data_IF_852241790416
#
_entry.id   IF_852241790416
#
_cell.length_a   1.000
_cell.length_b   1.000
_cell.length_c   1.000
_cell.angle_alpha   90.00
_cell.angle_beta   90.00
_cell.angle_gamma   90.00
#
_symmetry.space_group_name_H-M   'P 1'
#
loop_
_entity.id
_entity.type
_entity.pdbx_description
1 polymer ?
#
# COMPACT_ATOMS: atom_id res chain seq x y z
N UNK A 1 -6.75 6.07 -26.95
CA UNK A 1 -7.14 5.51 -26.10
C UNK A 1 -6.40 5.65 -24.60
N UNK A 2 -7.82 6.42 -23.57
CA UNK A 2 -8.21 7.22 -22.58
C UNK A 2 -8.79 6.46 -21.58
N UNK A 3 -8.69 5.05 -20.93
CA UNK A 3 -9.75 4.17 -20.71
C UNK A 3 -8.60 3.55 -19.33
N UNK A 4 -7.33 3.26 -18.78
CA UNK A 4 -6.78 2.67 -17.51
C UNK A 4 -6.97 3.41 -16.45
N UNK A 5 -6.39 4.30 -16.35
CA UNK A 5 -6.91 5.18 -14.73
C UNK A 5 -8.10 5.43 -14.42
N UNK A 6 -8.95 5.63 -15.55
CA UNK A 6 -10.37 5.65 -15.01
C UNK A 6 -11.16 4.30 -14.38
N UNK A 7 -10.70 3.29 -15.41
CA UNK A 7 -11.05 2.02 -15.13
C UNK A 7 -10.72 1.49 -13.23
N UNK A 8 -9.02 2.00 -13.07
CA UNK A 8 -8.46 1.74 -11.50
C UNK A 8 -9.90 2.54 -10.67
N UNK A 9 -9.37 3.98 -11.44
CA UNK A 9 -10.17 5.67 -10.23
C UNK A 9 -11.68 4.39 -9.81
N UNK A 10 -12.68 3.67 -11.05
CA UNK A 10 -13.54 2.98 -10.79
C UNK A 10 -13.91 1.90 -9.61
N UNK A 11 -12.36 0.78 -10.04
CA UNK A 11 -12.89 -0.39 -9.18
C UNK A 11 -12.04 -0.13 -7.70
N UNK A 12 -11.09 0.68 -7.54
CA UNK A 12 -10.89 1.54 -5.97
C UNK A 12 -12.19 2.35 -5.49
N UNK A 13 -13.38 3.17 -6.02
CA UNK A 13 -14.11 3.91 -5.79
C UNK A 13 -15.07 3.00 -5.43
N UNK A 14 -15.73 1.36 -6.10
CA UNK A 14 -15.80 0.13 -6.06
C UNK A 14 -15.67 -0.36 -4.70
N UNK A 15 -14.46 -1.02 -4.44
CA UNK A 15 -14.25 -1.72 -3.74
C UNK A 15 -13.94 -1.49 -2.04
N UNK A 16 -13.69 0.53 -2.42
CA UNK A 16 -13.27 1.16 -0.90
C UNK A 16 -15.35 1.33 -0.98
N UNK A 17 -15.79 1.65 -1.87
CA UNK A 17 -17.55 1.62 -1.35
C UNK A 17 -17.80 0.60 -0.73
N UNK A 18 -17.45 -0.76 -1.48
CA UNK A 18 -18.27 -2.12 -1.15
C UNK A 18 -17.45 -2.25 0.12
N UNK A 19 -16.54 -2.11 0.22
CA UNK A 19 -15.84 -1.97 1.90
C UNK A 19 -17.00 -1.43 2.87
N UNK A 20 -17.08 -0.47 2.54
CA UNK A 20 -17.57 0.68 3.25
C UNK A 20 -19.08 0.37 3.70
N UNK A 21 -19.71 -0.15 1.89
CA UNK A 21 -21.25 -0.40 2.51
C UNK A 21 -21.38 -1.90 2.51
N UNK A 22 -20.86 -2.90 2.71
CA UNK A 22 -20.73 -3.82 3.37
C UNK A 22 -20.77 -3.66 4.56
N UNK A 23 -19.81 -2.97 5.22
CA UNK A 23 -20.12 -2.55 6.77
C UNK A 23 -21.80 -1.78 6.73
N UNK A 24 -21.76 -0.62 6.22
CA UNK A 24 -23.12 0.15 6.89
C UNK A 24 -24.59 -0.71 5.99
N UNK A 25 -24.33 -1.79 5.50
CA UNK A 25 -25.52 -2.81 5.64
C UNK A 25 -25.76 -3.40 6.84
N UNK A 26 -24.84 -3.06 7.54
CA UNK A 26 -25.23 -3.41 9.14
C UNK A 26 -26.18 -2.11 10.00
N UNK A 27 -25.98 -1.23 9.42
CA UNK A 27 -26.31 -0.20 10.32
C UNK A 27 -27.27 1.20 9.31
N UNK A 28 -28.30 1.07 8.92
CA UNK A 28 -29.26 2.43 8.60
C UNK A 28 -28.93 3.42 7.89
N UNK A 29 -29.00 3.55 6.65
CA UNK A 29 -30.08 4.76 5.99
C UNK A 29 -29.81 6.10 5.98
N UNK A 30 -28.77 6.62 7.12
CA UNK A 30 -29.20 8.03 7.59
C UNK A 30 -27.91 8.75 7.31
N UNK A 31 -27.87 9.80 6.09
CA UNK A 31 -27.03 10.50 6.17
C UNK A 31 -26.59 10.65 4.48
N UNK A 32 -27.25 10.83 3.53
CA UNK A 32 -26.92 10.40 2.14
C UNK A 32 -26.90 12.05 1.55
N UNK A 33 -26.72 12.94 1.52
CA UNK A 33 -26.91 14.15 0.75
C UNK A 33 -26.01 15.26 0.78
N UNK A 34 -25.39 15.82 1.78
CA UNK A 34 -24.29 16.37 2.30
C UNK A 34 -22.88 15.53 2.11
N UNK A 35 -23.09 14.27 2.97
CA UNK A 35 -22.23 13.25 2.29
C UNK A 35 -21.53 13.41 1.43
N UNK A 36 -22.45 13.33 0.18
CA UNK A 36 -22.37 12.43 -1.63
C UNK A 36 -21.84 13.59 -2.26
N UNK A 37 -21.96 15.23 -1.60
CA UNK A 37 -21.17 16.61 -2.38
C UNK A 37 -19.49 16.67 -2.22
N UNK A 38 -19.40 15.98 -0.57
CA UNK A 38 -17.78 16.15 -0.04
C UNK A 38 -16.98 14.64 -0.47
N UNK A 39 -18.13 13.51 -0.71
CA UNK A 39 -17.48 12.82 -1.48
C UNK A 39 -17.18 12.55 -3.14
N UNK A 40 -18.01 13.41 -3.42
CA UNK A 40 -17.73 13.41 -4.91
C UNK A 40 -16.44 14.38 -5.25
N UNK A 41 -15.98 15.37 -4.43
CA UNK A 41 -14.89 16.26 -4.09
C UNK A 41 -13.13 15.86 -4.03
N UNK A 42 -14.03 15.06 -2.60
CA UNK A 42 -12.96 13.73 -2.37
C UNK A 42 -12.67 12.54 -3.14
N UNK A 43 -13.53 12.44 -4.40
CA UNK A 43 -13.34 11.73 -5.37
C UNK A 43 -12.40 12.37 -6.48
N UNK A 44 -12.57 13.41 -6.82
CA UNK A 44 -12.04 13.74 -7.85
C UNK A 44 -10.14 14.33 -7.34
N UNK A 45 -10.18 14.53 -6.00
CA UNK A 45 -8.74 15.17 -5.81
C UNK A 45 -7.87 13.89 -5.31
N UNK A 46 -8.74 12.76 -5.24
CA UNK A 46 -8.00 11.41 -4.58
C UNK A 46 -7.81 10.90 -6.68
N UNK A 47 -8.65 10.78 -7.55
CA UNK A 47 -8.57 10.49 -8.94
C UNK A 47 -7.06 10.84 -9.33
N UNK A 48 -7.33 12.16 -9.22
CA UNK A 48 -5.70 13.06 -9.97
C UNK A 48 -4.14 12.59 -9.34
N UNK A 49 -4.72 12.68 -7.80
CA UNK A 49 -3.55 12.39 -7.08
C UNK A 49 -3.11 10.84 -7.49
N UNK A 50 -4.24 9.86 -7.20
CA UNK A 50 -3.76 8.52 -7.67
C UNK A 50 -3.25 8.77 -9.12
N UNK A 51 -3.65 9.30 -10.31
CA UNK A 51 -3.34 9.05 -11.50
C UNK A 51 -1.82 9.73 -12.15
N UNK A 52 -1.82 10.79 -10.84
CA UNK A 52 -0.30 10.72 -10.96
C UNK A 52 1.04 10.13 -10.16
N UNK A 53 0.38 9.20 -8.80
CA UNK A 53 0.97 8.32 -8.88
C UNK A 53 1.35 7.02 -9.28
N UNK A 54 0.20 6.54 -10.16
CA UNK A 54 0.12 5.45 -10.85
C UNK A 54 0.99 5.65 -12.23
N UNK A 55 0.71 6.86 -12.81
CA UNK A 55 2.13 7.35 -14.01
C UNK A 55 3.05 7.38 -13.40
N UNK A 56 3.71 7.98 -12.62
CA UNK A 56 5.07 8.28 -11.75
C UNK A 56 5.51 6.82 -11.46
N UNK A 57 4.37 5.86 -11.41
CA UNK A 57 4.61 4.30 -10.81
C UNK A 57 5.02 3.52 -11.87
N UNK A 58 3.93 3.49 -13.27
CA UNK A 58 4.35 3.03 -14.47
C UNK A 58 5.47 3.54 -14.96
N UNK A 59 6.21 5.22 -14.88
CA UNK A 59 7.48 5.40 -16.05
C UNK A 59 8.40 4.66 -14.56
N UNK A 60 8.41 4.75 -13.64
CA UNK A 60 9.66 4.46 -12.54
C UNK A 60 9.89 2.37 -12.98
N UNK A 61 8.82 2.05 -12.74
CA UNK A 61 8.58 0.57 -13.19
C UNK A 61 9.26 0.03 -15.05
N UNK A 62 8.59 0.95 -15.24
CA UNK A 62 9.39 0.48 -16.93
C UNK A 62 10.53 1.63 -17.26
N UNK A 63 11.07 2.02 -16.35
CA UNK A 63 12.79 2.33 -16.09
C UNK A 63 13.32 1.42 -15.64
N UNK A 64 12.95 1.23 -14.55
CA UNK A 64 13.90 0.44 -13.64
C UNK A 64 13.46 -1.12 -13.90
N UNK A 65 12.36 -1.97 -14.43
CA UNK A 65 12.19 -3.17 -15.24
C UNK A 65 13.53 -3.57 -16.10
N UNK A 66 13.96 -2.42 -17.09
CA UNK A 66 14.63 -2.70 -18.03
C UNK A 66 16.18 -2.47 -17.16
N UNK A 67 16.48 -2.27 -15.97
CA UNK A 67 17.94 -2.08 -15.39
C UNK A 67 18.23 -2.95 -14.35
N UNK A 68 17.38 -3.97 -13.41
CA UNK A 68 16.79 -4.31 -12.60
C UNK A 68 18.23 -5.59 -12.34
N UNK A 69 18.92 -5.77 -13.82
CA UNK A 69 19.68 -6.75 -13.93
C UNK A 69 20.89 -6.06 -13.25
N UNK A 70 21.40 -4.39 -13.63
CA UNK A 70 22.06 -3.90 -13.84
C UNK A 70 22.80 -2.99 -12.74
N UNK A 71 21.50 -2.53 -11.84
CA UNK A 71 21.72 -1.32 -10.85
C UNK A 71 20.21 -0.92 -10.00
N UNK A 72 19.84 -2.14 -9.93
CA UNK A 72 18.75 -2.34 -8.77
C UNK A 72 18.78 -1.12 -7.56
N UNK A 73 17.28 -0.39 -8.48
CA UNK A 73 17.12 1.28 -7.88
C UNK A 73 17.79 1.92 -6.72
N UNK A 74 18.91 2.00 -6.10
CA UNK A 74 19.01 2.06 -4.74
C UNK A 74 18.89 3.12 -4.01
N UNK A 75 17.71 3.19 -3.52
CA UNK A 75 17.14 3.77 -2.41
C UNK A 75 17.22 3.41 -1.09
N UNK A 76 18.29 3.81 0.34
CA UNK A 76 18.51 3.17 1.31
C UNK A 76 17.97 4.42 2.16
N UNK A 77 17.75 4.18 3.25
CA UNK A 77 17.71 5.30 4.45
C UNK A 77 18.84 5.01 5.31
N UNK A 78 19.55 5.97 5.52
CA UNK A 78 20.42 5.58 6.99
C UNK A 78 20.15 6.27 7.93
N UNK A 79 20.53 5.50 9.46
CA UNK A 79 20.08 6.47 10.02
C UNK A 79 21.70 6.36 10.84
N UNK A 80 22.13 7.44 11.01
CA UNK A 80 23.74 7.63 11.61
C UNK A 80 23.30 7.04 12.96
N UNK A 81 24.74 7.07 13.60
CA UNK A 81 24.92 6.12 15.09
C UNK A 81 24.56 6.80 16.29
N UNK A 82 23.76 7.69 16.09
CA UNK A 82 23.27 8.85 16.70
C UNK A 82 21.81 7.88 17.45
N UNK A 83 21.14 7.68 16.83
CA UNK A 83 19.74 6.13 17.01
C UNK A 83 20.16 5.04 17.08
N UNK A 84 20.03 4.32 18.65
CA UNK A 84 20.42 3.47 18.83
C UNK A 84 18.89 2.21 18.24
N UNK A 85 19.11 2.80 16.98
CA UNK A 85 17.55 1.62 16.12
C UNK A 85 17.27 0.63 15.97
N UNK A 86 16.80 0.11 16.92
CA UNK A 86 15.94 -0.83 16.99
C UNK A 86 15.64 -1.92 15.47
N UNK A 87 16.28 -2.51 15.10
CA UNK A 87 15.99 -2.96 13.88
C UNK A 87 16.61 -2.12 12.13
N UNK A 88 17.66 -1.64 12.68
CA UNK A 88 19.12 -1.10 11.56
C UNK A 88 18.85 -1.63 10.72
N UNK A 89 19.28 -3.07 10.62
CA UNK A 89 19.84 -3.98 9.57
C UNK A 89 18.44 -4.23 8.52
N UNK A 90 17.48 -4.13 9.36
CA UNK A 90 16.33 -4.21 8.25
C UNK A 90 15.66 -2.58 7.83
N UNK A 91 15.98 -1.80 8.22
CA UNK A 91 15.72 -0.16 7.94
C UNK A 91 16.28 0.58 6.68
N UNK A 92 17.61 0.28 7.02
CA UNK A 92 18.90 0.21 5.84
C UNK A 92 18.75 -0.16 4.91
N UNK A 93 18.23 -1.74 4.91
CA UNK A 93 18.11 -2.43 3.16
C UNK A 93 17.19 -1.31 2.31
N UNK A 94 18.04 -1.36 0.51
CA UNK A 94 18.00 -1.46 -0.30
C UNK A 94 16.12 -2.24 -0.63
N UNK A 95 15.35 -0.68 -0.60
CA UNK A 95 13.82 -1.14 -1.07
C UNK A 95 13.80 -0.29 -2.71
N UNK A 96 13.68 -1.06 -3.91
CA UNK A 96 13.79 -0.81 -5.14
C UNK A 96 12.16 -0.23 -4.82
N UNK A 97 12.19 1.14 -5.84
CA UNK A 97 10.91 2.04 -5.54
C UNK A 97 10.65 2.67 -4.62
N UNK A 98 11.30 2.75 -3.76
CA UNK A 98 11.10 3.42 -2.25
C UNK A 98 10.40 4.85 -2.22
N UNK A 99 10.86 5.70 -3.48
CA UNK A 99 10.00 6.93 -4.09
C UNK A 99 8.80 6.72 -3.93
N UNK A 100 8.30 6.24 -4.93
CA UNK A 100 6.83 6.08 -5.02
C UNK A 100 6.45 5.59 -3.74
N UNK A 101 6.62 4.17 -3.37
CA UNK A 101 5.78 3.56 -2.08
C UNK A 101 6.19 4.61 -1.02
N UNK A 102 7.41 5.20 -0.86
CA UNK A 102 7.25 6.56 0.23
C UNK A 102 5.64 7.61 0.06
N UNK A 103 5.67 7.57 -1.47
CA UNK A 103 4.47 8.18 -1.61
C UNK A 103 3.48 8.37 -1.14
N UNK A 104 2.65 6.80 -1.99
CA UNK A 104 1.43 5.91 -1.68
C UNK A 104 1.60 5.86 -0.08
N UNK A 105 2.76 5.52 0.87
CA UNK A 105 2.62 5.27 2.64
C UNK A 105 2.20 6.94 3.03
N UNK A 106 2.96 7.77 2.83
CA UNK A 106 2.58 9.31 2.93
C UNK A 106 1.25 9.57 2.68
N UNK A 107 0.80 9.42 1.47
CA UNK A 107 -0.99 9.63 1.33
C UNK A 107 -1.78 8.90 1.95
N UNK A 108 -1.43 7.58 2.06
CA UNK A 108 -2.43 6.61 2.59
C UNK A 108 -2.13 7.47 4.17
N UNK A 109 -1.34 7.57 4.64
CA UNK A 109 -1.14 8.57 6.23
C UNK A 109 -2.11 9.52 6.34
N UNK A 110 -1.89 10.38 5.35
CA UNK A 110 -2.81 11.64 5.33
C UNK A 110 -4.20 11.55 5.14
N UNK A 111 -4.53 10.85 4.01
CA UNK A 111 -5.73 10.51 3.89
C UNK A 111 -6.42 8.94 3.84
N UNK A 112 -6.33 8.52 4.87
CA UNK A 112 -6.54 6.87 5.34
C UNK A 112 -8.11 6.47 4.98
N UNK A 113 -8.98 5.63 4.20
CA UNK A 113 -9.99 4.97 4.26
C UNK A 113 -10.05 5.02 5.84
N UNK A 114 -11.83 5.62 6.24
CA UNK A 114 -12.40 5.38 7.67
C UNK A 114 -13.18 4.53 7.66
N UNK A 115 -13.02 3.66 9.01
CA UNK A 115 -14.41 2.82 8.62
C UNK A 115 -14.82 3.14 10.58
N UNK A 116 -16.28 3.23 10.71
CA UNK A 116 -16.94 3.00 12.12
C UNK A 116 -16.92 1.90 12.71
N UNK A 117 -15.93 1.57 14.05
CA UNK A 117 -15.55 0.14 15.19
C UNK A 117 -16.82 0.84 16.20
N UNK A 118 -17.28 0.20 16.72
CA UNK A 118 -18.28 -0.16 17.81
C UNK A 118 -17.53 -0.70 19.06
N UNK A 119 -16.53 -0.38 20.01
CA UNK A 119 -16.23 -0.90 21.20
C UNK A 119 -17.12 -0.46 22.46
N UNK A 120 -16.75 -1.84 22.61
CA UNK A 120 -17.52 -2.11 23.80
C UNK A 120 -16.83 -1.93 25.27
N UNK A 121 -17.10 -1.24 26.41
CA UNK A 121 -16.27 -1.37 27.55
C UNK A 121 -16.87 -1.34 28.77
N UNK A 122 -16.89 -2.71 29.47
CA UNK A 122 -17.83 -3.21 30.58
C UNK A 122 -16.56 -2.63 31.78
N UNK A 123 -17.47 -1.40 32.71
CA UNK A 123 -17.35 -0.76 33.75
C UNK A 123 -18.57 -1.50 34.70
N UNK A 124 -17.72 -1.46 36.04
CA UNK A 124 -18.59 -2.28 37.00
C UNK A 124 -19.90 -1.58 37.06
N UNK A 125 -21.50 -2.10 36.86
CA UNK A 125 -22.55 -1.87 36.45
C UNK A 125 -23.12 -1.24 35.05
N UNK A 126 -22.13 -1.06 34.39
CA UNK A 126 -22.53 -0.72 33.00
C UNK A 126 -21.92 -0.91 31.82
N UNK A 127 -22.32 -1.23 30.74
CA UNK A 127 -21.63 -1.13 29.29
C UNK A 127 -22.14 -0.24 28.32
N UNK A 128 -20.67 0.90 28.30
CA UNK A 128 -20.38 2.21 27.46
C UNK A 128 -20.58 0.91 26.10
N UNK A 129 -21.15 1.56 24.74
CA UNK A 129 -20.65 1.61 23.77
C UNK A 129 -20.75 2.64 22.92
N UNK A 130 -19.40 2.84 22.01
CA UNK A 130 -19.22 3.83 21.71
C UNK A 130 -18.76 3.52 20.09
N UNK A 131 -19.00 4.27 19.13
CA UNK A 131 -18.82 3.62 17.77
C UNK A 131 -16.92 5.20 17.80
N UNK A 132 -16.56 4.66 16.93
CA UNK A 132 -14.90 5.51 16.83
C UNK A 132 -15.06 5.16 15.34
N UNK A 133 -14.38 6.56 14.28
CA UNK A 133 -13.93 6.52 13.75
C UNK A 133 -12.28 5.54 13.92
N UNK A 134 -12.12 4.48 12.68
CA UNK A 134 -10.44 3.85 12.32
C UNK A 134 -9.90 4.58 11.50
N UNK A 135 -9.03 4.51 11.53
CA UNK A 135 -7.88 5.38 9.95
C UNK A 135 -7.52 3.51 9.73
N UNK A 136 -7.62 3.03 8.70
CA UNK A 136 -7.35 2.02 8.11
C UNK A 136 -5.94 2.44 7.38
N UNK A 137 -4.97 3.00 7.53
CA UNK A 137 -4.03 3.05 7.08
C UNK A 137 -3.02 2.11 6.17
N UNK A 138 -2.89 1.09 6.44
CA UNK A 138 -2.04 -0.02 6.13
C UNK A 138 -3.02 0.11 5.10
N UNK A 139 -4.31 -0.91 4.86
CA UNK A 139 -5.04 -1.03 4.08
C UNK A 139 -5.71 -0.09 2.97
N UNK A 140 -5.37 1.09 2.99
CA UNK A 140 -5.51 2.00 1.72
C UNK A 140 -4.26 2.26 1.20
N UNK A 141 -3.23 1.73 2.08
CA UNK A 141 -2.20 1.43 1.32
C UNK A 141 -1.75 0.51 0.25
N UNK A 142 -2.30 -0.69 0.86
CA UNK A 142 -2.27 -2.03 0.25
C UNK A 142 -3.25 -1.94 -1.39
N UNK A 143 -4.78 -1.19 -0.65
CA UNK A 143 -5.48 -1.34 -2.38
C UNK A 143 -4.73 -0.35 -3.29
N UNK A 144 -3.84 0.89 -2.77
CA UNK A 144 -3.38 1.62 -3.65
C UNK A 144 -2.39 0.93 -4.82
N UNK A 145 -1.71 -0.11 -4.35
CA UNK A 145 -0.75 -0.80 -4.89
C UNK A 145 -1.19 -1.84 -5.63
N UNK A 146 -2.43 -2.03 -5.11
CA UNK A 146 -3.47 -3.56 -6.12
C UNK A 146 -4.08 -3.00 -7.07
N UNK A 147 -4.39 -1.28 -6.82
CA UNK A 147 -5.03 -0.77 -8.12
C UNK A 147 -3.69 -0.50 -9.68
N UNK A 148 -2.89 -0.11 -8.96
CA UNK A 148 -1.50 -0.16 -10.21
C UNK A 148 -1.15 -1.25 -10.49
N UNK A 149 -1.03 -3.04 -9.68
CA UNK A 149 -1.00 -4.09 -10.15
C UNK A 149 -1.92 -4.21 -11.24
N UNK A 150 -3.48 -3.94 -10.85
CA UNK A 150 -4.29 -4.25 -11.74
C UNK A 150 -4.49 -3.56 -13.38
N UNK A 151 -4.00 -2.08 -13.15
CA UNK A 151 -3.90 -1.70 -14.47
C UNK A 151 -2.43 -1.59 -15.25
N UNK A 152 -1.20 -2.61 -14.51
CA UNK A 152 -0.55 -3.21 -15.28
C UNK A 152 -0.78 -4.53 -15.75
N UNK A 153 -1.88 -5.27 -15.67
CA UNK A 153 -2.38 -6.47 -15.86
C UNK A 153 -1.65 -7.37 -14.97
N UNK A 154 -1.78 -6.81 -14.05
CA UNK A 154 -1.07 -8.12 -12.50
C UNK A 154 0.46 -7.73 -13.06
N UNK A 155 1.36 -7.56 -13.59
CA UNK A 155 2.24 -7.43 -13.94
C UNK A 155 3.31 -5.81 -13.12
N UNK A 156 2.70 -5.83 -12.20
CA UNK A 156 3.43 -4.66 -11.48
C UNK A 156 4.80 -5.45 -10.34
N UNK A 157 5.71 -4.95 -10.17
CA UNK A 157 6.39 -5.52 -9.07
C UNK A 157 6.54 -5.51 -7.76
N UNK A 158 5.36 -5.01 -7.51
CA UNK A 158 4.54 -4.36 -6.30
C UNK A 158 3.93 -5.00 -6.27
N UNK A 159 3.64 -6.45 -5.05
CA UNK A 159 2.44 -7.18 -4.44
C UNK A 159 1.98 -6.67 -2.95
N UNK A 160 0.95 -6.06 -2.82
CA UNK A 160 0.53 -5.91 -1.63
C UNK A 160 -0.25 -7.50 -0.96
N UNK A 161 0.34 -7.26 0.70
CA UNK A 161 -0.12 -8.50 0.76
C UNK A 161 -0.40 -9.92 0.42
N UNK A 162 0.75 -10.36 -0.53
CA UNK A 162 0.18 -11.52 -0.95
C UNK A 162 0.38 -13.05 0.06
N UNK A 163 -0.50 -13.57 -0.14
CA UNK A 163 -0.21 -14.51 1.33
C UNK A 163 0.89 -15.70 0.54
N UNK A 164 1.33 -16.70 1.47
CA UNK A 164 2.47 -17.30 1.50
C UNK A 164 1.71 -18.79 2.43
N UNK A 165 1.88 -19.89 1.99
CA UNK A 165 1.61 -20.87 2.89
C UNK A 165 2.23 -20.70 4.49
N UNK A 166 2.23 -21.70 5.43
CA UNK A 166 3.80 -20.98 6.51
C UNK A 166 3.48 -22.36 6.63
N UNK A 167 3.80 -22.88 6.50
CA UNK A 167 4.84 -24.65 6.39
C UNK A 167 5.25 -25.16 4.54
N UNK A 168 4.68 -25.06 4.14
CA UNK A 168 5.02 -25.28 2.33
C UNK A 168 5.91 -23.67 1.85
N UNK A 169 5.87 -22.56 2.40
CA UNK A 169 6.45 -21.12 2.09
C UNK A 169 5.93 -21.21 0.77
N UNK A 170 5.28 -21.77 -0.08
CA UNK A 170 4.37 -21.54 -1.43
C UNK A 170 3.62 -20.47 -1.48
N UNK A 171 4.01 -19.48 -2.45
CA UNK A 171 3.15 -18.91 -2.64
C UNK A 171 1.81 -18.99 -3.01
N UNK A 172 0.52 -18.31 -2.67
CA UNK A 172 -0.96 -18.51 -2.84
C UNK A 172 -1.36 -17.46 -4.19
N UNK A 173 -0.93 -18.07 -5.21
CA UNK A 173 -1.44 -17.30 -6.57
C UNK A 173 -2.76 -17.16 -7.19
N UNK A 174 -2.95 -16.19 -7.63
CA UNK A 174 -4.43 -16.00 -8.59
C UNK A 174 -4.15 -16.69 -9.98
N UNK A 175 -5.11 -15.37 -11.24
CA UNK A 175 -5.31 -15.21 -12.38
C UNK A 175 -5.39 -14.22 -12.74
N UNK A 176 -3.88 -13.57 -13.60
CA UNK A 176 -2.79 -14.11 -14.16
C UNK A 176 -2.00 -15.19 -12.52
N UNK A 177 -0.87 -16.15 -12.57
CA UNK A 177 -0.11 -16.22 -12.16
C UNK A 177 0.91 -15.41 -11.13
N UNK A 178 0.75 -14.00 -11.92
CA UNK A 178 1.48 -12.75 -10.92
C UNK A 178 0.68 -12.51 -10.07
N UNK A 179 -0.59 -12.41 -10.09
CA UNK A 179 -1.61 -12.20 -9.50
C UNK A 179 -1.20 -12.66 -7.84
N UNK A 180 -1.41 -12.37 -6.97
CA UNK A 180 -1.69 -12.51 -5.57
C UNK A 180 -3.36 -13.52 -5.64
N UNK A 181 -3.27 -14.90 -4.84
CA UNK A 181 -4.87 -14.95 -4.71
C UNK A 181 -5.41 -13.77 -3.97
N UNK A 182 -6.67 -13.48 -3.81
CA UNK A 182 -7.97 -12.86 -3.16
C UNK A 182 -8.89 -13.83 -2.89
N UNK A 183 -9.18 -13.70 -1.60
CA UNK A 183 -10.37 -14.70 -0.90
C UNK A 183 -11.37 -13.86 -1.01
N UNK A 184 -11.48 -12.58 -1.14
CA UNK A 184 -12.89 -11.78 -1.40
C UNK A 184 -12.53 -10.91 -2.11
N UNK A 185 -13.93 -10.38 -3.14
CA UNK A 185 -13.99 -9.04 -4.18
C UNK A 185 -13.87 -8.35 -3.41
N UNK A 186 -14.72 -8.03 -2.22
CA UNK A 186 -14.89 -7.00 -1.68
C UNK A 186 -13.85 -6.37 -0.64
N UNK A 187 -13.08 -7.09 -0.20
CA UNK A 187 -11.87 -6.78 0.95
C UNK A 187 -10.75 -7.97 0.23
N UNK A 188 -10.11 -7.15 -0.34
CA UNK A 188 -9.46 -8.55 -1.19
C UNK A 188 -8.28 -9.11 -0.51
N UNK A 189 -7.79 -8.40 0.90
CA UNK A 189 -6.67 -8.79 1.84
C UNK A 189 -7.50 -9.43 3.40
N UNK A 190 -9.07 -9.61 3.37
CA UNK A 190 -9.59 -10.37 4.22
C UNK A 190 -10.61 -11.28 4.10
N UNK A 191 -10.94 -12.64 4.86
CA UNK A 191 -9.86 -13.06 5.81
C UNK A 191 -8.39 -13.33 5.24
N UNK A 192 -7.52 -12.93 6.53
CA UNK A 192 -6.43 -13.92 5.54
C UNK A 192 -6.57 -15.35 6.06
N UNK A 193 -5.81 -16.82 5.42
CA UNK A 193 -5.74 -18.03 5.42
C UNK A 193 -5.64 -18.28 7.06
N UNK A 194 -5.71 -19.21 7.54
CA UNK A 194 -4.79 -19.01 9.41
C UNK A 194 -3.80 -20.15 8.63
N UNK A 195 -2.49 -19.59 9.38
CA UNK A 195 -1.61 -20.32 9.34
C UNK A 195 -0.86 -19.73 8.07
N UNK A 196 -1.21 -18.24 7.45
CA UNK A 196 0.06 -18.06 6.64
C UNK A 196 0.92 -16.85 6.67
N UNK A 197 1.48 -16.73 6.12
CA UNK A 197 2.35 -15.23 6.38
C UNK A 197 2.39 -14.16 5.16
N UNK A 198 2.13 -13.15 5.56
CA UNK A 198 1.71 -11.95 4.64
C UNK A 198 2.28 -11.03 5.07
N UNK A 199 3.71 -10.60 4.12
CA UNK A 199 4.59 -9.55 4.15
C UNK A 199 3.62 -8.38 3.74
N UNK A 200 3.25 -6.86 4.28
CA UNK A 200 2.68 -5.96 3.68
C UNK A 200 2.94 -5.47 1.94
N UNK A 201 4.16 -5.74 1.67
CA UNK A 201 4.67 -5.91 0.36
C UNK A 201 5.45 -7.03 -0.19
N UNK A 202 5.60 -7.61 -1.02
CA UNK A 202 6.17 -8.25 -1.76
C UNK A 202 7.22 -7.35 -2.98
N UNK A 203 8.15 -7.41 -2.84
CA UNK A 203 8.62 -6.64 -4.60
C UNK A 203 9.51 -7.73 -5.61
N UNK A 204 9.01 -8.35 -6.35
CA UNK A 204 9.64 -9.27 -7.27
C UNK A 204 10.80 -8.58 -8.05
N UNK A 205 11.77 -9.32 -8.35
CA UNK A 205 12.60 -9.23 -9.69
C UNK A 205 12.37 -8.99 -10.60
N UNK A 206 11.11 -10.01 -11.49
CA UNK A 206 10.90 -10.26 -12.99
C UNK A 206 9.65 -10.20 -12.71
N UNK A 207 8.79 -8.99 -12.66
CA UNK A 207 7.40 -8.67 -12.96
C UNK A 207 6.58 -9.56 -13.80
N UNK A 208 7.16 -9.98 -14.62
CA UNK A 208 6.52 -11.15 -15.36
C UNK A 208 6.52 -12.70 -14.92
N UNK A 209 6.74 -12.92 -13.67
CA UNK A 209 7.14 -14.07 -13.05
C UNK A 209 6.23 -14.30 -11.69
N UNK A 210 5.53 -15.19 -11.32
CA UNK A 210 5.32 -15.23 -9.89
C UNK A 210 6.00 -14.76 -8.93
N UNK A 211 5.23 -14.09 -7.69
CA UNK A 211 6.30 -13.62 -6.68
C UNK A 211 6.51 -15.23 -5.51
N UNK A 212 6.93 -16.35 -6.48
CA UNK A 212 7.51 -17.15 -5.77
C UNK A 212 9.06 -16.61 -4.92
N UNK A 213 9.52 -17.62 -3.62
CA UNK A 213 10.56 -16.85 -3.07
C UNK A 213 11.98 -16.72 -4.07
N UNK A 214 12.25 -16.98 -4.71
CA UNK A 214 13.23 -17.11 -5.66
C UNK A 214 13.12 -16.06 -6.60
N UNK A 215 11.91 -15.63 -7.06
CA UNK A 215 11.78 -14.36 -7.71
C UNK A 215 11.92 -12.66 -6.61
N UNK A 216 11.86 -13.11 -5.43
CA UNK A 216 11.45 -11.99 -4.67
C UNK A 216 12.69 -10.94 -4.62
N UNK A 217 12.84 -9.90 -4.70
CA UNK A 217 13.63 -8.92 -4.10
C UNK A 217 13.71 -8.88 -2.61
N UNK A 218 12.20 -8.50 -2.55
CA UNK A 218 12.50 -7.42 -1.03
C UNK A 218 10.77 -7.88 -0.39
N UNK A 219 11.02 -8.47 0.75
CA UNK A 219 9.43 -8.59 1.41
C UNK A 219 9.69 -7.32 2.46
N UNK A 220 8.83 -6.12 2.22
CA UNK A 220 8.65 -5.03 3.13
C UNK A 220 8.00 -5.01 3.63
N UNK A 221 8.12 -4.75 5.06
CA UNK A 221 7.36 -4.64 6.54
C UNK A 221 6.95 -3.02 6.21
N UNK A 222 5.58 -2.50 6.55
CA UNK A 222 5.67 -1.20 6.37
C UNK A 222 4.32 -0.98 7.85
N UNK A 223 5.37 0.10 9.00
CA UNK A 223 4.86 0.34 10.17
C UNK A 223 4.31 1.68 9.78
N UNK A 224 3.05 2.14 10.37
CA UNK A 224 2.83 3.61 10.48
C UNK A 224 2.77 4.04 11.73
N UNK A 225 2.68 5.03 12.26
CA UNK A 225 2.79 5.55 13.47
C UNK A 225 1.52 4.89 14.05
N UNK A 226 2.08 5.02 15.55
CA UNK A 226 1.10 3.89 16.38
C UNK A 226 1.46 2.88 16.46
N UNK A 227 1.68 1.90 15.23
CA UNK A 227 2.28 0.34 15.37
C UNK A 227 3.47 0.33 15.52
N UNK A 228 3.77 -0.98 16.05
CA UNK A 228 4.95 -1.74 16.74
C UNK A 228 5.39 -2.60 15.84
N UNK A 229 6.49 -2.76 15.70
CA UNK A 229 7.77 -4.23 15.10
C UNK A 229 7.82 -4.84 15.84
N UNK A 230 7.20 -5.86 15.20
CA UNK A 230 7.02 -7.39 16.24
C UNK A 230 8.61 -8.01 15.74
N UNK A 231 9.24 -8.37 16.76
CA UNK A 231 10.48 -8.74 16.27
C UNK A 231 10.14 -10.74 15.32
N UNK A 232 9.26 -11.06 16.12
CA UNK A 232 8.92 -12.92 15.47
C UNK A 232 8.22 -12.60 14.23
N UNK A 233 7.63 -11.21 14.03
CA UNK A 233 6.99 -11.57 12.55
C UNK A 233 8.36 -11.25 11.39
N UNK A 234 9.36 -10.35 11.70
CA UNK A 234 10.66 -10.33 10.63
C UNK A 234 11.43 -11.63 10.79
N UNK A 235 11.29 -12.46 12.01
CA UNK A 235 12.35 -13.63 12.02
C UNK A 235 11.60 -14.36 11.01
N UNK A 236 9.87 -14.50 11.00
CA UNK A 236 8.87 -15.23 10.17
C UNK A 236 9.18 -14.95 8.66
N UNK A 237 9.42 -13.47 8.36
CA UNK A 237 9.44 -13.16 6.80
C UNK A 237 11.17 -13.48 6.37
N UNK A 238 12.11 -13.86 7.43
CA UNK A 238 13.69 -14.16 7.49
C UNK A 238 13.58 -15.74 6.48
N UNK A 239 12.99 -16.36 7.58
CA UNK A 239 12.73 -18.33 7.54
C UNK A 239 11.57 -18.31 6.21
N UNK A 240 10.87 -17.51 5.76
CA UNK A 240 9.87 -17.39 4.50
C UNK A 240 10.67 -17.13 3.14
N UNK A 241 11.73 -16.12 3.62
CA UNK A 241 12.57 -15.64 2.35
C UNK A 241 14.29 -16.96 2.11
N UNK A 242 13.98 -18.11 2.89
CA UNK A 242 14.66 -19.09 2.71
C UNK A 242 16.25 -18.63 3.45
N UNK A 243 15.99 -17.87 4.84
CA UNK A 243 16.95 -17.25 5.46
C UNK A 243 17.52 -16.12 5.52
N UNK A 244 17.36 -16.00 4.16
CA UNK A 244 18.02 -14.41 3.63
C UNK A 244 17.56 -13.46 4.24
N UNK A 245 18.19 -12.67 5.11
CA UNK A 245 17.79 -11.55 5.93
C UNK A 245 17.85 -10.09 4.75
N UNK A 246 18.92 -10.36 3.52
CA UNK A 246 19.06 -9.39 2.72
C UNK A 246 17.79 -8.99 2.06
N UNK A 247 16.73 -10.04 1.84
CA UNK A 247 15.40 -9.84 1.46
C UNK A 247 14.02 -9.29 2.21
N UNK A 248 14.96 -9.02 3.55
CA UNK A 248 13.59 -8.27 4.46
C UNK A 248 13.96 -6.92 4.83
N UNK A 249 12.74 -6.19 4.47
CA UNK A 249 12.95 -4.64 4.80
C UNK A 249 12.08 -4.43 5.40
N UNK A 250 12.11 -2.86 6.52
CA UNK A 250 11.33 -2.48 7.34
C UNK A 250 11.33 -1.22 7.00
N UNK A 251 9.79 -0.73 6.58
CA UNK A 251 9.78 1.27 6.09
C UNK A 251 8.99 1.39 7.37
N UNK A 252 9.37 2.41 8.03
CA UNK A 252 8.44 3.37 8.49
C UNK A 252 8.15 4.68 8.03
N UNK A 253 6.77 5.08 8.58
CA UNK A 253 6.21 6.18 8.09
C UNK A 253 5.72 6.83 8.84
N UNK A 254 5.92 8.23 8.93
CA UNK A 254 6.77 8.53 7.77
C UNK A 254 8.15 8.86 7.92
N UNK A 255 8.76 8.39 8.78
CA UNK A 255 10.62 8.50 9.20
C UNK A 255 11.29 8.11 8.00
N UNK A 256 11.22 7.10 7.58
CA UNK A 256 12.41 6.37 6.66
C UNK A 256 11.51 6.49 4.81
N UNK A 257 10.25 7.28 4.65
CA UNK A 257 9.67 7.92 3.36
C UNK A 257 10.39 8.70 2.53
N UNK A 258 11.35 8.28 1.87
CA UNK A 258 11.75 9.46 0.68
C UNK A 258 11.08 9.58 -0.30
N UNK A 259 12.06 10.47 -1.21
CA UNK A 259 11.84 11.04 -2.25
C UNK A 259 10.43 11.54 -2.93
N UNK A 260 9.40 11.70 -1.96
CA UNK A 260 7.99 12.74 -2.25
C UNK A 260 8.47 14.09 -2.37
N UNK A 261 8.49 14.62 -3.50
CA UNK A 261 8.26 16.08 -4.18
C UNK A 261 7.43 16.48 -4.75
N UNK A 262 6.28 16.33 -3.93
CA UNK A 262 4.79 17.05 -4.56
C UNK A 262 4.96 18.10 -5.49
N UNK A 263 4.54 18.45 -6.18
CA UNK A 263 5.01 18.87 -7.42
C UNK A 263 4.11 20.36 -6.81
N UNK A 264 4.85 21.72 -7.30
CA UNK A 264 4.44 23.18 -6.36
C UNK A 264 3.22 23.44 -7.18
N UNK A 265 2.97 23.05 -7.97
CA UNK A 265 1.75 23.41 -8.28
C UNK A 265 0.65 24.19 -7.90
N UNK A 266 0.21 25.19 -7.69
CA UNK A 266 -0.87 25.89 -6.63
C UNK A 266 -1.62 26.17 -7.63
N UNK A 267 -3.19 25.66 -7.58
CA UNK A 267 -4.54 25.88 -8.51
C UNK A 267 -4.49 27.55 -8.44
N UNK A 268 -4.52 27.56 -10.06
CA UNK A 268 -4.67 29.68 -10.14
C UNK A 268 -3.85 30.72 -9.87
N UNK A 269 -2.15 30.12 -10.27
CA UNK A 269 -1.61 31.60 -10.98
C UNK A 269 -1.67 31.45 -12.40
N UNK A 270 -2.56 31.73 -13.68
CA UNK A 270 -1.95 31.53 -14.66
C UNK A 270 -0.81 32.65 -15.31
N UNK A 271 0.49 32.36 -15.14
CA UNK A 271 0.74 33.68 -15.75
C UNK A 271 1.22 34.17 -17.14
N UNK A 272 1.06 35.44 -17.08
CA UNK A 272 0.80 36.31 -18.27
C UNK A 272 2.37 35.63 -19.40
N UNK A 273 1.70 36.28 -20.61
CA UNK A 273 2.97 35.57 -21.73
C UNK A 273 3.74 36.69 -21.22
N UNK A 274 5.22 36.36 -21.25
CA UNK A 274 6.25 37.28 -21.57
C UNK A 274 6.54 37.40 -23.09
N UNK A 275 6.02 38.57 -23.07
CA UNK A 275 6.42 39.90 -24.23
C UNK A 275 7.90 39.33 -24.61
N UNK A 276 8.64 39.09 -25.93
CA UNK A 276 9.89 39.10 -25.97
C UNK A 276 10.04 40.32 -27.01
N UNK A 277 11.26 40.84 -26.75
CA UNK A 277 11.92 41.70 -27.57
C UNK A 277 13.15 41.30 -27.42
#
# INVERSE_FOLDING_TARGET
>A
MAAPAAAAALVWGYRAYRAYAAHEAAQTAIETAETLAQIGQRKKEVQALLKDIIEGMKKEIDIKSSTFVRTGGNSTVSRGRKENVTYQQYIERKIPFRPVISTVCQWALKSPLKVPRRIRKKIPGEVIETTIDIALKQTTASLVFEVVDDLLAWQSPLKAEPNYDGTSYKPMLGDPSTRPKRISEFFPFWPRPKGSLAPDLIIVEYRQQPFAVENVFAAVEIKFPNDWVKRDQLEDYVILMGEDNKKVALLRVPEDCTGFKPSTVKPGQGGSPRKTK
#
